data_IF_714537543286
#
_entry.id   IF_714537543286
#
_cell.length_a   1.000
_cell.length_b   1.000
_cell.length_c   1.000
_cell.angle_alpha   90.00
_cell.angle_beta   90.00
_cell.angle_gamma   90.00
#
_symmetry.space_group_name_H-M   'P 1'
#
loop_
_entity.id
_entity.type
_entity.pdbx_description
1 polymer ?
#
# COMPACT_ATOMS: atom_id res chain seq x y z
N UNK A 1 -16.89 9.15 12.25
CA UNK A 1 -17.60 8.33 12.65
C UNK A 1 -16.75 6.91 13.17
N UNK A 2 -17.20 6.46 14.07
CA UNK A 2 -16.16 5.40 14.94
C UNK A 2 -17.30 4.52 15.07
N UNK A 3 -16.37 3.43 15.15
CA UNK A 3 -17.32 1.87 15.28
C UNK A 3 -16.40 0.85 16.61
N UNK A 4 -16.62 0.96 17.31
CA UNK A 4 -15.97 -0.66 18.38
C UNK A 4 -16.35 -1.64 17.88
N UNK A 5 -14.96 -1.92 18.30
CA UNK A 5 -15.57 -3.96 17.26
C UNK A 5 -14.97 -4.77 18.29
N UNK A 6 -15.20 -5.97 18.06
CA UNK A 6 -14.73 -7.09 19.54
C UNK A 6 -13.25 -6.93 19.53
N UNK A 7 -12.57 -7.17 20.93
CA UNK A 7 -11.55 -7.81 21.28
C UNK A 7 -11.19 -6.18 21.29
N UNK A 8 -11.40 -5.11 21.28
CA UNK A 8 -10.45 -3.69 21.91
C UNK A 8 -10.79 -3.28 20.73
N UNK A 9 -10.53 -3.71 19.53
CA UNK A 9 -10.30 -2.64 17.72
C UNK A 9 -11.80 -2.03 17.76
N UNK A 10 -10.67 -1.40 16.87
CA UNK A 10 -11.98 0.18 16.29
C UNK A 10 -11.64 0.44 15.16
N UNK A 11 -12.50 1.22 14.65
CA UNK A 11 -12.91 1.38 13.36
C UNK A 11 -13.04 3.02 13.48
N UNK A 12 -12.63 3.69 12.24
CA UNK A 12 -12.85 4.99 12.09
C UNK A 12 -12.88 5.47 10.80
N UNK A 13 -14.28 5.80 10.24
CA UNK A 13 -13.97 7.14 8.99
C UNK A 13 -14.22 8.18 9.16
N UNK A 14 -13.13 8.41 8.31
CA UNK A 14 -13.00 10.51 8.19
C UNK A 14 -13.35 10.48 7.10
N UNK A 15 -14.67 11.23 6.82
CA UNK A 15 -15.08 11.58 5.38
C UNK A 15 -14.45 12.99 5.21
N UNK A 16 -14.10 13.05 3.87
CA UNK A 16 -13.33 14.29 3.45
C UNK A 16 -11.75 13.96 3.88
N UNK A 17 -11.14 13.49 4.61
CA UNK A 17 -10.03 13.26 4.95
C UNK A 17 -9.21 13.90 3.73
N UNK A 18 -9.09 13.65 2.74
CA UNK A 18 -8.19 14.28 1.49
C UNK A 18 -9.51 15.16 0.86
N UNK A 19 -9.31 16.31 0.97
CA UNK A 19 -10.63 17.51 0.17
C UNK A 19 -10.43 16.64 -1.30
N UNK A 20 -12.21 17.00 -1.91
CA UNK A 20 -12.39 16.75 -2.68
C UNK A 20 -11.21 17.45 -4.19
N UNK A 21 -10.56 18.23 -3.74
CA UNK A 21 -10.21 19.03 -4.60
C UNK A 21 -8.60 18.28 -5.49
N UNK A 22 -7.95 17.79 -3.99
CA UNK A 22 -6.55 16.79 -3.99
C UNK A 22 -7.08 15.53 -4.46
N UNK A 23 -7.82 14.43 -4.25
CA UNK A 23 -8.24 13.38 -4.66
C UNK A 23 -7.76 13.06 -5.97
N UNK A 24 -7.54 13.87 -7.07
CA UNK A 24 -7.51 13.16 -7.99
C UNK A 24 -6.31 13.55 -8.27
N UNK A 25 -5.45 14.48 -7.92
CA UNK A 25 -4.20 14.84 -8.02
C UNK A 25 -3.08 14.11 -7.44
N UNK A 26 -3.87 13.58 -5.92
CA UNK A 26 -2.82 12.89 -5.01
C UNK A 26 -3.12 11.28 -6.04
N UNK A 27 -4.22 10.53 -6.54
CA UNK A 27 -4.46 9.70 -7.19
C UNK A 27 -3.42 9.93 -8.43
N UNK A 28 -3.21 10.85 -8.83
CA UNK A 28 -2.25 10.51 -9.90
C UNK A 28 -1.06 10.85 -9.60
N UNK A 29 -0.63 11.26 -8.78
CA UNK A 29 0.52 11.48 -8.20
C UNK A 29 1.30 9.99 -7.62
N UNK A 30 0.53 9.53 -6.92
CA UNK A 30 0.49 7.39 -6.46
C UNK A 30 0.80 7.26 -7.57
N UNK A 31 0.10 7.55 -8.28
CA UNK A 31 0.22 5.83 -9.69
C UNK A 31 1.33 6.62 -10.91
N UNK A 32 1.85 8.00 -10.35
CA UNK A 32 3.15 8.01 -11.38
C UNK A 32 4.29 7.47 -10.14
N UNK A 33 4.02 7.80 -8.37
CA UNK A 33 5.33 7.53 -8.50
C UNK A 33 5.77 6.26 -7.39
N UNK A 34 4.97 5.33 -7.46
CA UNK A 34 4.90 3.97 -6.59
C UNK A 34 5.32 2.84 -7.57
N UNK A 35 6.12 2.18 -7.65
CA UNK A 35 7.07 1.02 -9.10
C UNK A 35 6.29 0.67 -8.45
N UNK A 36 5.04 0.02 -9.25
CA UNK A 36 4.17 -0.74 -9.53
C UNK A 36 4.54 -2.15 -10.18
N UNK A 37 4.67 -3.22 -9.99
CA UNK A 37 4.76 -4.25 -10.29
C UNK A 37 4.21 -5.31 -10.31
N UNK A 38 4.35 -6.24 -11.83
CA UNK A 38 3.34 -7.57 -11.41
C UNK A 38 4.37 -8.69 -11.54
N UNK A 39 4.26 -9.30 -10.91
CA UNK A 39 4.98 -10.29 -10.04
C UNK A 39 4.36 -12.35 -10.48
N UNK A 40 5.27 -12.70 -10.85
CA UNK A 40 4.80 -14.49 -10.97
C UNK A 40 4.84 -15.35 -10.11
N UNK A 41 3.78 -16.03 -9.91
CA UNK A 41 3.75 -16.51 -8.63
C UNK A 41 3.96 -18.47 -9.50
N UNK A 42 4.14 -19.53 -8.75
CA UNK A 42 4.63 -20.74 -9.08
C UNK A 42 3.62 -21.60 -8.46
N UNK A 43 2.35 -22.18 -9.03
CA UNK A 43 1.48 -23.23 -9.09
C UNK A 43 1.74 -24.37 -10.49
N UNK A 44 1.77 -25.53 -9.31
CA UNK A 44 1.82 -26.35 -10.07
C UNK A 44 3.29 -26.58 -11.05
N UNK A 45 3.99 -26.52 -10.68
CA UNK A 45 5.19 -26.57 -11.45
C UNK A 45 4.91 -25.19 -12.64
N UNK A 46 4.26 -24.68 -12.97
CA UNK A 46 4.15 -23.49 -13.83
C UNK A 46 4.67 -22.62 -12.80
N UNK A 47 4.89 -21.20 -13.96
CA UNK A 47 4.75 -19.78 -13.70
C UNK A 47 3.71 -18.92 -14.05
N UNK A 48 2.91 -18.40 -13.04
CA UNK A 48 1.93 -17.50 -13.69
C UNK A 48 2.29 -16.24 -13.60
N UNK A 49 1.80 -15.28 -13.80
CA UNK A 49 1.82 -13.81 -13.64
C UNK A 49 0.50 -13.58 -12.85
N UNK A 50 0.68 -13.02 -11.82
CA UNK A 50 -0.26 -12.22 -11.35
C UNK A 50 -1.37 -11.31 -11.90
N UNK A 51 -2.51 -11.74 -11.33
CA UNK A 51 -3.65 -10.71 -12.42
C UNK A 51 -3.75 -9.22 -11.68
N UNK A 52 -2.87 -8.82 -10.91
CA UNK A 52 -2.72 -7.44 -10.13
C UNK A 52 -1.59 -6.89 -10.50
N UNK A 53 -1.21 -5.54 -10.11
CA UNK A 53 -0.02 -4.75 -9.74
C UNK A 53 0.18 -4.27 -8.56
N UNK A 54 1.53 -4.41 -7.99
CA UNK A 54 1.77 -4.34 -6.36
C UNK A 54 2.91 -3.94 -5.94
N UNK A 55 3.35 -3.00 -4.93
CA UNK A 55 4.32 -2.29 -4.72
C UNK A 55 4.07 -2.45 -2.98
N UNK A 56 5.87 -2.70 -2.75
CA UNK A 56 6.05 -2.51 -1.16
C UNK A 56 6.75 -1.87 -0.44
N UNK A 57 5.70 -0.85 0.28
CA UNK A 57 6.71 0.72 0.46
C UNK A 57 6.88 0.75 2.41
N UNK A 58 7.80 1.07 2.78
CA UNK A 58 7.86 0.47 3.93
C UNK A 58 9.00 1.26 4.59
N UNK A 59 9.55 1.50 5.70
CA UNK A 59 10.90 1.51 6.23
C UNK A 59 12.00 0.56 5.44
N UNK A 60 13.57 0.69 5.60
CA UNK A 60 14.15 -0.01 5.26
C UNK A 60 14.14 -1.18 5.91
N UNK A 61 13.85 -1.63 7.31
CA UNK A 61 13.89 -2.91 8.08
C UNK A 61 12.90 -3.49 7.61
N UNK A 62 11.41 -2.62 7.03
CA UNK A 62 10.58 -3.75 6.74
C UNK A 62 10.12 -5.16 6.10
N UNK A 63 11.24 -5.40 5.00
CA UNK A 63 11.51 -6.65 4.71
C UNK A 63 11.12 -7.72 4.95
N UNK A 64 10.06 -8.38 4.52
CA UNK A 64 9.87 -9.89 4.75
C UNK A 64 9.50 -11.08 3.56
N UNK A 65 9.60 -12.55 4.20
CA UNK A 65 10.00 -12.98 3.21
C UNK A 65 8.00 -13.81 2.98
N UNK A 66 7.82 -13.98 1.67
CA UNK A 66 6.63 -14.68 1.52
C UNK A 66 6.49 -15.69 0.20
N UNK A 67 6.13 -16.99 0.70
CA UNK A 67 6.17 -18.17 -0.20
C UNK A 67 7.97 -18.02 -1.08
N UNK A 68 8.66 -18.09 -0.24
CA UNK A 68 9.82 -18.24 -0.59
C UNK A 68 10.25 -16.79 -0.97
N UNK A 69 10.17 -15.53 -1.27
CA UNK A 69 9.99 -14.63 -1.74
C UNK A 69 10.57 -13.95 -0.76
N UNK A 70 12.24 -13.09 -0.96
CA UNK A 70 12.29 -11.99 0.10
C UNK A 70 11.57 -10.68 -0.71
N UNK A 71 10.84 -10.22 0.32
CA UNK A 71 9.93 -8.73 -0.82
C UNK A 71 10.86 -7.67 0.20
N UNK A 72 11.79 -6.99 -0.45
CA UNK A 72 12.06 -5.78 0.01
C UNK A 72 11.61 -4.31 -0.65
N UNK A 73 11.06 -3.32 0.50
CA UNK A 73 10.52 -2.54 0.70
C UNK A 73 11.48 -1.21 -0.07
N UNK A 74 10.40 -0.92 -0.98
CA UNK A 74 10.95 0.56 -1.75
C UNK A 74 10.86 1.72 -0.47
N UNK A 75 11.81 2.22 -0.72
CA UNK A 75 11.60 4.42 -0.06
C UNK A 75 10.43 4.88 -0.03
N UNK A 76 9.59 5.44 1.23
CA UNK A 76 8.69 6.29 0.76
C UNK A 76 8.43 7.03 -0.43
N UNK A 77 7.28 7.17 -1.38
CA UNK A 77 7.28 8.53 -2.43
C UNK A 77 7.39 9.74 -1.35
N UNK A 78 7.37 11.17 -1.83
CA UNK A 78 6.83 12.14 -0.93
C UNK A 78 5.43 12.11 -1.08
N UNK A 79 4.55 11.69 -1.59
CA UNK A 79 2.57 11.93 -1.61
C UNK A 79 2.32 10.85 -0.77
N UNK A 80 3.46 9.85 -0.19
CA UNK A 80 2.61 8.67 0.83
C UNK A 80 2.97 9.12 1.99
N UNK A 81 4.67 9.77 1.75
CA UNK A 81 5.11 9.99 3.13
C UNK A 81 4.19 11.06 4.39
N UNK A 82 3.88 12.44 2.98
CA UNK A 82 3.15 13.37 3.75
C UNK A 82 1.73 12.38 4.24
N UNK A 83 0.78 11.70 3.55
CA UNK A 83 0.22 10.78 4.00
C UNK A 83 0.11 10.47 5.19
N UNK A 84 1.39 9.51 5.14
CA UNK A 84 1.41 8.90 6.53
C UNK A 84 1.51 9.79 7.80
N UNK A 85 1.81 11.16 7.70
CA UNK A 85 2.27 11.74 8.46
C UNK A 85 1.00 12.71 9.18
N UNK A 86 -0.32 12.97 8.31
CA UNK A 86 -1.32 13.14 8.26
C UNK A 86 -2.28 12.67 9.41
N UNK A 87 -2.17 10.97 9.08
CA UNK A 87 -2.36 9.93 9.41
C UNK A 87 -1.96 9.74 10.94
N UNK A 88 -0.82 9.79 11.33
CA UNK A 88 -0.14 9.60 12.59
C UNK A 88 -0.03 10.39 13.14
#
# INVERSE_FOLDING_TARGET
MRWELSDGAELELLENFIAPADQARMFDEIAAAVPWQTRSIHIAGRIIPEPRQTAWIGDPDASYTYSGRLNVPTPWPPVLAALRERLC
#
